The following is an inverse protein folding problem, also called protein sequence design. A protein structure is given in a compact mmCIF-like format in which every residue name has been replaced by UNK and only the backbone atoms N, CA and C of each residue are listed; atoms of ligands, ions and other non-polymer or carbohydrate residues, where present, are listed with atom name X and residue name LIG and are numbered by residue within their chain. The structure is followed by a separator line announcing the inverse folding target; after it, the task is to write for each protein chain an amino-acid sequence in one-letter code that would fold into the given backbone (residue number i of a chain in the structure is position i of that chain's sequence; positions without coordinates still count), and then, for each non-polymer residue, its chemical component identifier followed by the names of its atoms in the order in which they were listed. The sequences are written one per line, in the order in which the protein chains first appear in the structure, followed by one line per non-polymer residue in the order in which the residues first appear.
data_IF_724530879192
#
_entry.id   IF_724530879192
#
_cell.length_a   1.000
_cell.length_b   1.000
_cell.length_c   1.000
_cell.angle_alpha   90.00
_cell.angle_beta   90.00
_cell.angle_gamma   90.00
#
_symmetry.space_group_name_H-M   'P 1'
#
loop_
_entity.id
_entity.type
_entity.pdbx_description
1 polymer ?
#
# COMPACT_ATOMS: atom_id res chain seq x y z
N UNK A 1 9.43 10.52 6.05
CA UNK A 1 9.20 9.16 5.75
C UNK A 1 9.60 8.26 4.59
N UNK A 2 10.07 6.80 4.00
CA UNK A 2 10.25 6.47 3.61
C UNK A 2 10.06 4.98 3.36
N UNK A 3 9.19 4.32 2.31
CA UNK A 3 8.89 3.10 2.24
C UNK A 3 9.49 2.68 0.40
N UNK A 4 9.46 1.18 0.67
CA UNK A 4 9.91 0.29 -0.26
C UNK A 4 9.18 0.36 -1.32
N UNK A 5 9.43 -0.01 -2.79
CA UNK A 5 8.69 -0.51 -4.04
C UNK A 5 7.99 -1.72 -3.43
N UNK A 6 8.32 -2.47 -2.65
CA UNK A 6 8.01 -4.08 -2.35
C UNK A 6 6.09 -3.36 -1.04
N UNK A 7 6.82 -2.65 -0.26
CA UNK A 7 5.42 -2.24 0.38
C UNK A 7 4.18 -1.67 -0.44
N UNK A 8 4.81 -0.05 -1.33
CA UNK A 8 3.65 -0.17 -1.85
C UNK A 8 3.29 -1.22 -3.17
N UNK A 9 3.69 -1.99 -3.81
CA UNK A 9 2.83 -3.04 -4.16
C UNK A 9 2.21 -3.43 -3.27
N UNK A 10 2.12 -4.04 -2.18
CA UNK A 10 1.25 -4.79 -1.05
C UNK A 10 0.70 -3.80 -0.93
N UNK A 11 0.64 -2.17 -0.67
CA UNK A 11 -0.57 -1.78 -0.62
C UNK A 11 -1.33 -1.34 -1.55
N UNK A 12 -0.94 -1.78 -3.11
CA UNK A 12 -1.57 -1.51 -4.61
C UNK A 12 -2.72 -2.51 -4.29
N UNK A 13 -2.05 -4.27 -3.97
CA UNK A 13 -2.78 -4.84 -3.79
C UNK A 13 -3.99 -4.84 -2.38
N UNK A 14 -3.49 -4.59 -1.56
CA UNK A 14 -4.79 -4.50 -0.58
C UNK A 14 -5.23 -3.05 -1.23
N UNK A 15 -5.40 -2.08 -1.26
CA UNK A 15 -6.61 -1.20 -1.94
C UNK A 15 -7.69 -1.94 -3.20
N UNK A 16 -6.80 -2.56 -3.83
CA UNK A 16 -7.62 -3.40 -5.18
C UNK A 16 -8.47 -4.17 -4.22
N UNK A 17 -8.00 -5.36 -3.10
CA UNK A 17 -8.72 -6.75 -2.68
C UNK A 17 -9.62 -5.82 -1.54
N UNK A 18 -9.40 -5.09 -0.90
CA UNK A 18 -10.12 -4.41 0.24
C UNK A 18 -10.82 -3.22 0.07
N UNK A 19 -10.51 -2.25 -0.60
CA UNK A 19 -11.12 -0.84 -0.63
C UNK A 19 -11.65 -1.06 -2.55
N UNK A 20 -11.77 -2.19 -3.05
CA UNK A 20 -11.89 -2.00 -4.16
C UNK A 20 -11.54 -0.33 -5.62
N UNK A 21 -10.63 -0.34 -4.55
CA UNK A 21 -10.04 1.08 -5.25
C UNK A 21 -8.29 0.45 -6.11
N UNK A 22 -8.36 0.80 -7.50
CA UNK A 22 -7.33 1.12 -8.28
C UNK A 22 -6.32 2.40 -8.03
N UNK A 23 -4.61 2.06 -7.10
CA UNK A 23 -4.56 2.92 -7.28
C UNK A 23 -2.99 2.41 -8.23
N UNK A 24 -2.27 3.64 -8.09
CA UNK A 24 -0.99 3.64 -9.24
C UNK A 24 0.05 3.74 -8.19
N UNK A 25 1.21 3.67 -8.45
CA UNK A 25 2.36 3.06 -7.17
C UNK A 25 2.46 4.56 -6.25
N UNK A 26 2.28 5.61 -6.96
CA UNK A 26 2.68 6.71 -6.36
C UNK A 26 1.58 7.40 -5.47
N UNK A 27 0.41 6.74 -5.86
CA UNK A 27 -1.11 7.29 -5.25
C UNK A 27 -1.03 6.29 -3.85
N UNK A 28 -0.56 4.86 -3.92
CA UNK A 28 -0.63 4.38 -2.55
C UNK A 28 0.70 4.50 -1.67
N UNK A 29 1.50 5.65 -1.55
CA UNK A 29 2.73 5.41 -0.82
C UNK A 29 2.22 5.96 0.45
N UNK A 30 1.31 6.90 0.59
CA UNK A 30 0.58 7.07 2.18
C UNK A 30 0.26 5.60 2.92
N UNK A 31 -0.93 4.62 1.88
CA UNK A 31 -1.36 3.64 2.65
C UNK A 31 -0.35 2.71 3.05
N UNK A 32 0.91 2.69 1.98
CA UNK A 32 1.92 1.62 2.07
C UNK A 32 2.77 2.14 3.29
N UNK A 33 3.08 3.60 3.73
CA UNK A 33 3.55 3.74 5.45
C UNK A 33 2.87 3.32 6.43
N UNK A 34 1.61 3.65 6.02
CA UNK A 34 0.59 2.76 7.24
C UNK A 34 0.71 1.45 7.70
N UNK A 35 0.32 0.65 6.40
CA UNK A 35 0.38 -0.76 6.05
C UNK A 35 1.86 -1.65 6.74
N UNK A 36 2.85 -0.69 6.45
CA UNK A 36 3.99 -1.09 7.00
C UNK A 36 4.46 -0.49 8.76
N UNK A 37 3.55 0.13 8.98
CA UNK A 37 3.36 0.53 10.71
C UNK A 37 4.71 1.81 10.30
N UNK A 38 4.79 2.73 9.76
CA UNK A 38 5.65 3.58 10.22
C UNK A 38 4.82 4.76 10.60
N UNK A 39 3.86 4.92 11.06
CA UNK A 39 2.60 5.63 11.61
C UNK A 39 2.27 5.20 12.78
N UNK A 40 2.61 5.79 13.98
CA UNK A 40 2.36 5.52 15.22
C UNK A 40 0.72 4.92 15.23
N UNK A 41 0.19 4.30 15.78
CA UNK A 41 -0.87 3.65 16.46
C UNK A 41 -1.20 4.37 16.98
N UNK A 42 -0.85 5.46 17.91
CA UNK A 42 -1.00 6.30 19.34
C UNK A 42 -2.04 7.31 18.58
N UNK A 43 -2.09 7.81 17.35
CA UNK A 43 -2.70 8.49 16.31
C UNK A 43 -4.14 8.56 16.12
N UNK A 44 -4.51 7.38 16.53
CA UNK A 44 -6.17 7.25 16.77
C UNK A 44 -6.79 6.98 15.46
N UNK A 45 -7.65 7.36 14.60
CA UNK A 45 -8.20 7.40 13.64
C UNK A 45 -7.02 7.98 12.52
N UNK A 46 -6.73 7.25 11.49
CA UNK A 46 -5.45 7.87 10.42
C UNK A 46 -6.30 7.69 9.30
N UNK A 47 -6.26 9.14 8.59
CA UNK A 47 -7.02 9.40 7.64
C UNK A 47 -5.85 9.12 6.27
N UNK A 48 -6.36 8.49 5.03
CA UNK A 48 -4.93 8.03 4.27
C UNK A 48 -5.90 8.62 2.81
N UNK A 49 -5.06 9.56 2.07
CA UNK A 49 -5.90 10.11 0.83
C UNK A 49 -4.70 9.03 -0.31
N UNK A 50 -5.59 8.38 -1.10
CA UNK A 50 -5.28 7.56 -2.84
C UNK A 50 -5.04 8.89 -3.58
N UNK A 51 -4.05 9.26 -4.25
CA UNK A 51 -4.06 10.52 -5.00
C UNK A 51 -4.71 10.48 -6.62
N UNK A 52 -4.11 9.14 -7.32
CA UNK A 52 -4.43 8.47 -8.64
C UNK A 52 -3.93 7.38 -8.75
N UNK A 53 -4.40 7.03 -9.98
CA UNK A 53 -5.23 5.68 -10.25
C UNK A 53 -4.81 5.39 -11.96
N UNK A 54 -3.20 6.48 -12.22
CA UNK A 54 -3.09 6.57 -13.60
C UNK A 54 -2.04 5.39 -14.27
N UNK A 55 -2.90 4.16 -13.92
CA UNK A 55 -1.94 2.81 -14.08
C UNK A 55 -2.48 2.05 -15.07
N UNK A 56 -1.59 1.49 -16.44
CA UNK A 56 -2.32 0.44 -17.22
C UNK A 56 -2.75 -1.25 -16.55
N UNK A 57 -3.43 -1.65 -17.39
CA UNK A 57 -4.24 -3.25 -16.80
C UNK A 57 -3.09 -4.12 -16.50
N UNK A 58 -2.20 -4.56 -17.67
CA UNK A 58 -1.09 -5.09 -17.84
C UNK A 58 -0.13 -4.29 -16.47
N UNK A 59 0.29 -3.39 -16.46
CA UNK A 59 1.11 -3.30 -15.55
C UNK A 59 1.10 -3.02 -13.99
N UNK A 60 -0.36 -3.06 -13.92
CA UNK A 60 -0.63 -3.60 -12.57
C UNK A 60 -1.14 -4.64 -11.70
N UNK A 61 -1.88 -5.58 -12.83
CA UNK A 61 -1.65 -7.06 -12.84
C UNK A 61 -0.36 -7.21 -12.01
N UNK A 62 0.47 -6.85 -13.12
CA UNK A 62 2.04 -7.71 -12.76
C UNK A 62 2.62 -7.43 -11.43
N UNK A 63 1.87 -5.92 -10.63
CA UNK A 63 2.24 -5.31 -10.12
C UNK A 63 2.01 -5.87 -8.06
N UNK A 64 0.64 -5.84 -8.88
CA UNK A 64 -0.25 -6.63 -7.44
C UNK A 64 -0.35 -8.04 -7.16
N UNK A 65 0.25 -9.25 -8.36
CA UNK A 65 0.12 -9.76 -8.37
C UNK A 65 2.15 -10.65 -7.80
N UNK A 66 2.80 -9.92 -7.06
CA UNK A 66 3.74 -10.38 -7.00
C UNK A 66 4.04 -10.85 -5.62
N UNK A 67 4.65 -11.96 -5.16
CA UNK A 67 4.26 -12.73 -3.59
C UNK A 67 4.73 -11.67 -2.59
N UNK A 68 4.29 -11.70 -2.01
CA UNK A 68 4.06 -10.65 -0.24
C UNK A 68 5.44 -11.46 -0.04
N UNK A 69 6.74 -11.25 0.26
CA UNK A 69 7.77 -11.63 1.47
C UNK A 69 7.33 -10.63 2.78
N UNK A 70 6.34 -10.73 3.26
CA UNK A 70 6.55 -9.89 4.82
C UNK A 70 6.93 -10.81 5.93
N UNK A 71 7.97 -10.16 6.86
CA UNK A 71 8.42 -10.74 7.78
C UNK A 71 7.13 -10.53 9.11
N UNK A 72 6.44 -11.47 9.50
CA UNK A 72 5.79 -10.68 10.43
C UNK A 72 6.36 -9.54 11.48
N UNK A 73 6.31 -8.22 11.75
CA UNK A 73 6.72 -7.59 12.43
C UNK A 73 5.38 -7.41 13.32
N UNK A 74 5.00 -8.48 13.96
CA UNK A 74 4.40 -8.55 15.24
C UNK A 74 4.11 -7.41 16.28
N UNK A 75 2.98 -6.81 16.25
CA UNK A 75 2.41 -6.11 17.33
C UNK A 75 3.60 -5.70 18.39
N UNK A 76 3.63 -3.98 18.22
CA UNK A 76 4.15 -3.99 19.38
C UNK A 76 2.89 -2.57 20.02
#
# INVERSE_FOLDING_TARGET
MTVTDQDITIAMAFAFRHLKVVAEPSGACALAAVLAGHVPHESGTIGVVISGGGVDLPTFHRLISQPSHRKDHARA
#
